data_IF_351831397091
#
_entry.id   IF_351831397091
#
_cell.length_a   1.000
_cell.length_b   1.000
_cell.length_c   1.000
_cell.angle_alpha   90.00
_cell.angle_beta   90.00
_cell.angle_gamma   90.00
#
_symmetry.space_group_name_H-M   'P 1'
#
loop_
_entity.id
_entity.type
_entity.pdbx_description
1 polymer ?
#
# COMPACT_ATOMS: atom_id res chain seq x y z
N UNK A 1 -54.70 5.58 -49.31
CA UNK A 1 -54.81 4.57 -49.66
C UNK A 1 -54.14 4.55 -51.50
N UNK A 2 -53.80 3.78 -52.04
CA UNK A 2 -53.16 3.19 -53.45
C UNK A 2 -52.15 3.52 -53.64
N UNK A 3 -50.61 3.39 -53.81
CA UNK A 3 -49.93 2.21 -54.28
C UNK A 3 -50.10 2.88 -56.07
N UNK A 4 -49.21 3.07 -56.60
CA UNK A 4 -48.29 2.47 -57.58
C UNK A 4 -48.31 3.14 -58.71
N UNK A 5 -46.97 3.58 -59.69
CA UNK A 5 -46.63 3.14 -60.76
C UNK A 5 -45.26 2.62 -61.02
N UNK A 6 -45.16 1.69 -61.50
CA UNK A 6 -44.07 1.12 -62.10
C UNK A 6 -44.06 1.85 -63.21
N UNK A 7 -42.94 2.51 -63.86
CA UNK A 7 -42.57 2.13 -65.20
C UNK A 7 -41.19 1.97 -65.98
N UNK A 8 -41.00 1.04 -66.81
CA UNK A 8 -39.94 0.20 -67.33
C UNK A 8 -39.17 0.74 -67.92
N UNK A 9 -37.43 0.58 -67.62
CA UNK A 9 -36.11 0.64 -68.45
C UNK A 9 -36.25 0.26 -70.04
N UNK A 10 -35.44 1.04 -70.47
CA UNK A 10 -34.99 1.31 -71.94
C UNK A 10 -33.14 1.26 -71.71
N UNK A 11 -32.80 0.34 -71.76
CA UNK A 11 -31.27 0.67 -71.59
C UNK A 11 -30.32 1.02 -72.85
N UNK A 12 -29.03 2.07 -72.63
CA UNK A 12 -28.21 1.68 -73.49
C UNK A 12 -26.92 1.77 -72.98
N UNK A 13 -25.86 0.26 -73.52
CA UNK A 13 -24.57 0.20 -72.75
C UNK A 13 -23.64 1.28 -73.41
N UNK A 14 -22.99 1.58 -72.41
CA UNK A 14 -21.74 2.72 -73.17
C UNK A 14 -20.47 1.97 -72.36
N UNK A 15 -19.99 0.94 -72.73
CA UNK A 15 -18.69 0.59 -72.66
C UNK A 15 -17.59 1.86 -72.18
N UNK A 16 -17.55 1.68 -70.72
CA UNK A 16 -16.38 2.57 -70.49
C UNK A 16 -14.91 1.75 -70.46
N UNK A 17 -14.10 2.07 -71.15
CA UNK A 17 -12.77 0.76 -70.87
C UNK A 17 -12.25 2.16 -70.19
N UNK A 18 -12.17 1.38 -68.55
CA UNK A 18 -11.02 2.96 -67.88
C UNK A 18 -9.90 1.60 -67.45
N UNK A 19 -8.66 2.17 -68.20
CA UNK A 19 -7.52 1.99 -67.77
C UNK A 19 -6.91 1.94 -66.51
N UNK A 20 -7.72 1.08 -65.22
CA UNK A 20 -6.80 1.16 -63.89
C UNK A 20 -5.17 0.90 -64.13
N UNK A 21 -4.46 1.89 -63.97
CA UNK A 21 -3.00 1.43 -63.56
C UNK A 21 -3.16 1.28 -62.31
N UNK A 22 -2.98 0.00 -61.59
CA UNK A 22 -2.71 -0.32 -60.53
C UNK A 22 -1.02 -0.27 -59.95
N UNK A 23 -0.93 1.05 -59.42
CA UNK A 23 -0.20 1.09 -58.48
C UNK A 23 -0.12 -0.07 -57.06
N UNK A 24 0.51 -0.64 -56.68
CA UNK A 24 0.59 -2.12 -55.90
C UNK A 24 0.79 -0.63 -54.42
N UNK A 25 -0.24 -0.40 -53.80
CA UNK A 25 0.01 0.00 -52.11
C UNK A 25 1.01 -1.03 -51.61
N UNK A 26 1.72 -1.29 -51.49
CA UNK A 26 2.79 -2.04 -50.35
C UNK A 26 1.47 -1.61 -48.83
N UNK A 27 0.64 -2.56 -48.53
CA UNK A 27 0.01 -2.53 -47.34
C UNK A 27 1.08 -2.79 -46.52
N UNK A 28 1.65 -1.56 -45.70
CA UNK A 28 2.71 -1.48 -44.65
C UNK A 28 2.14 -2.67 -43.30
N UNK A 29 2.95 -3.45 -43.39
CA UNK A 29 2.39 -4.56 -42.34
C UNK A 29 1.94 -3.74 -41.56
N UNK A 30 0.58 -4.22 -40.78
CA UNK A 30 -0.05 -3.67 -39.42
C UNK A 30 1.14 -3.69 -38.23
N UNK A 31 1.38 -2.54 -37.81
CA UNK A 31 2.00 -2.10 -36.71
C UNK A 31 1.13 -3.11 -35.81
N UNK A 32 1.92 -3.91 -34.79
CA UNK A 32 1.47 -4.16 -33.45
C UNK A 32 2.58 -3.44 -32.29
N UNK A 33 2.02 -2.28 -31.66
CA UNK A 33 2.85 -1.43 -31.27
C UNK A 33 2.91 -2.93 -30.28
N UNK A 34 3.71 -2.64 -29.29
CA UNK A 34 4.40 -3.45 -28.08
C UNK A 34 3.57 -3.18 -26.98
N UNK A 35 2.54 -3.77 -26.40
CA UNK A 35 1.49 -3.35 -25.68
C UNK A 35 2.15 -2.65 -24.21
N UNK A 36 1.19 -1.21 -23.99
CA UNK A 36 1.73 -0.32 -22.84
C UNK A 36 1.42 -1.73 -21.73
N UNK A 37 2.24 -0.99 -21.01
CA UNK A 37 1.95 -1.81 -19.27
C UNK A 37 1.50 -0.67 -18.54
N UNK A 38 0.28 -1.03 -18.00
CA UNK A 38 -0.25 -0.85 -16.92
C UNK A 38 0.62 -0.49 -15.78
N UNK A 39 0.44 0.14 -14.63
CA UNK A 39 0.91 1.01 -13.69
C UNK A 39 0.99 -0.60 -12.96
N UNK A 40 1.98 -0.79 -12.39
CA UNK A 40 2.18 -2.17 -11.49
C UNK A 40 2.26 -2.08 -10.43
N UNK A 41 1.10 -2.86 -9.79
CA UNK A 41 1.13 -3.01 -8.67
C UNK A 41 1.44 -4.10 -7.72
N UNK A 42 2.15 -3.71 -6.57
CA UNK A 42 2.57 -4.73 -5.48
C UNK A 42 1.57 -4.25 -4.41
N UNK A 43 1.66 -5.80 -4.03
CA UNK A 43 0.74 -6.07 -2.44
C UNK A 43 1.59 -6.43 -1.81
N UNK A 44 0.83 -6.68 -0.11
CA UNK A 44 1.27 -7.34 0.76
C UNK A 44 0.09 -8.71 0.59
N UNK A 45 0.56 -9.77 0.93
CA UNK A 45 -0.54 -11.25 0.87
C UNK A 45 -0.23 -11.09 2.17
N UNK A 46 -1.69 -11.68 3.01
CA UNK A 46 -2.19 -11.99 4.40
C UNK A 46 -2.38 -12.96 4.17
N UNK A 47 -1.75 -14.11 4.19
CA UNK A 47 -2.47 -16.16 3.97
C UNK A 47 -3.11 -16.45 5.29
N UNK A 48 -4.70 -16.87 5.44
CA UNK A 48 -4.82 -16.74 6.57
C UNK A 48 -5.43 -18.49 6.38
N UNK A 49 -4.56 -19.52 7.45
CA UNK A 49 -5.12 -20.78 8.33
C UNK A 49 -6.03 -20.65 8.92
N UNK A 50 -7.65 -21.39 8.78
CA UNK A 50 -8.22 -22.19 9.44
C UNK A 50 -8.24 -23.12 10.16
N UNK A 51 -8.40 -22.93 11.52
CA UNK A 51 -8.57 -24.20 12.41
C UNK A 51 -9.30 -24.20 13.24
N UNK A 52 -10.80 -25.21 13.24
CA UNK A 52 -11.43 -25.43 14.34
C UNK A 52 -12.61 -25.44 12.82
N UNK A 53 -14.11 -25.23 13.73
CA UNK A 53 -14.77 -25.26 13.37
C UNK A 53 -15.46 -24.16 12.81
N UNK A 54 -15.29 -23.72 11.51
CA UNK A 54 -15.33 -22.23 11.09
C UNK A 54 -16.63 -22.21 10.09
N UNK A 55 -17.68 -21.03 10.53
CA UNK A 55 -19.07 -20.62 9.88
C UNK A 55 -18.26 -19.82 8.49
N UNK A 56 -18.79 -19.70 7.01
CA UNK A 56 -17.99 -19.26 5.40
C UNK A 56 -18.29 -17.99 6.30
N UNK A 57 -19.56 -17.28 6.45
CA UNK A 57 -19.24 -16.18 6.79
C UNK A 57 -18.58 -15.05 7.96
N UNK A 58 -17.95 -16.36 9.20
CA UNK A 58 -17.02 -15.86 9.87
C UNK A 58 -15.42 -15.59 9.24
N UNK A 59 -15.31 -17.01 8.35
CA UNK A 59 -14.36 -16.86 7.33
C UNK A 59 -13.93 -15.52 6.21
N UNK A 60 -15.26 -15.21 5.63
CA UNK A 60 -15.36 -14.21 4.74
C UNK A 60 -15.36 -12.90 5.61
N UNK A 61 -15.44 -12.54 6.82
CA UNK A 61 -15.07 -11.52 7.83
C UNK A 61 -13.56 -10.98 8.00
N UNK A 62 -13.05 -12.32 8.51
CA UNK A 62 -11.59 -12.53 8.48
C UNK A 62 -10.74 -11.95 6.72
N UNK A 63 -11.13 -12.45 6.22
CA UNK A 63 -10.02 -12.25 4.46
C UNK A 63 -10.67 -10.74 4.61
N UNK A 64 -11.69 -10.20 4.46
CA UNK A 64 -11.85 -8.87 4.53
C UNK A 64 -10.86 -8.09 5.56
N UNK A 65 -10.95 -8.27 6.77
CA UNK A 65 -10.05 -7.65 7.86
C UNK A 65 -8.62 -7.97 7.12
N UNK A 66 -8.02 -8.96 6.50
CA UNK A 66 -6.59 -9.26 6.22
C UNK A 66 -6.65 -8.12 5.02
N UNK A 67 -7.30 -8.40 3.98
CA UNK A 67 -7.45 -7.48 2.76
C UNK A 67 -7.71 -5.77 2.93
N UNK A 68 -7.71 -5.15 4.56
CA UNK A 68 -7.44 -4.12 4.97
C UNK A 68 -6.34 -3.80 5.24
N UNK A 69 -5.52 -4.78 5.70
CA UNK A 69 -3.61 -4.56 6.26
C UNK A 69 -2.85 -5.00 5.00
N UNK A 70 -4.00 -5.38 3.80
CA UNK A 70 -2.64 -5.69 2.81
C UNK A 70 -2.90 -4.54 2.34
N UNK A 71 -3.47 -3.39 2.68
CA UNK A 71 -3.64 -2.34 1.46
C UNK A 71 -2.40 -1.12 2.16
N UNK A 72 -2.39 -1.36 3.34
CA UNK A 72 -1.30 -0.25 4.66
C UNK A 72 -0.53 -0.73 5.07
N UNK A 73 -0.08 -1.99 5.23
CA UNK A 73 1.75 -2.35 5.18
C UNK A 73 1.92 -3.20 4.20
N UNK A 74 3.42 -2.87 4.02
CA UNK A 74 4.09 -3.03 2.97
C UNK A 74 4.92 -4.65 3.61
N UNK A 75 5.01 -6.03 2.70
CA UNK A 75 5.77 -6.97 3.04
C UNK A 75 5.84 -7.83 2.07
N UNK A 76 7.51 -7.96 1.05
CA UNK A 76 8.17 -8.33 0.66
C UNK A 76 7.47 -10.13 0.80
N UNK A 77 7.45 -10.87 1.60
CA UNK A 77 6.86 -12.00 1.40
C UNK A 77 5.89 -12.08 2.31
N UNK A 78 4.46 -13.15 2.22
CA UNK A 78 3.68 -13.47 2.61
C UNK A 78 3.70 -13.80 4.44
N UNK A 79 2.48 -12.53 4.74
CA UNK A 79 2.31 -12.83 6.36
C UNK A 79 1.25 -13.78 6.75
N UNK A 80 1.64 -15.11 7.08
CA UNK A 80 1.09 -15.88 7.54
C UNK A 80 0.21 -15.99 8.95
N UNK A 81 -1.27 -16.29 8.91
CA UNK A 81 -2.03 -15.93 10.21
C UNK A 81 -2.55 -17.55 10.13
N UNK A 82 -2.49 -18.21 11.62
CA UNK A 82 -3.12 -19.25 11.84
C UNK A 82 -4.45 -18.38 12.81
N UNK A 83 -5.87 -18.32 11.91
CA UNK A 83 -7.02 -18.30 13.03
C UNK A 83 -7.64 -19.77 13.25
N UNK A 84 -7.50 -19.66 14.58
CA UNK A 84 -8.54 -20.76 15.70
C UNK A 84 -9.81 -20.22 15.95
N UNK A 85 -10.63 -21.32 15.66
CA UNK A 85 -11.68 -21.14 16.14
C UNK A 85 -12.36 -22.19 17.64
N UNK A 86 -12.21 -21.84 18.42
CA UNK A 86 -12.71 -22.36 19.84
C UNK A 86 -12.76 -21.82 21.19
N UNK A 87 -13.21 -22.86 22.69
CA UNK A 87 -13.67 -21.63 23.50
C UNK A 87 -11.87 -21.02 23.83
N UNK A 88 -12.53 -19.70 24.54
CA UNK A 88 -11.17 -19.05 25.13
C UNK A 88 -10.93 -19.66 26.59
N UNK A 89 -9.82 -19.63 27.35
CA UNK A 89 -9.26 -19.41 28.44
C UNK A 89 -9.59 -18.03 29.60
N UNK A 90 -10.17 -17.07 28.94
CA UNK A 90 -10.37 -15.74 29.12
C UNK A 90 -11.77 -15.18 28.58
N UNK A 91 -12.11 -14.21 29.21
CA UNK A 91 -13.30 -13.59 29.02
C UNK A 91 -13.39 -12.38 27.77
N UNK A 92 -12.78 -12.91 26.61
CA UNK A 92 -12.33 -12.13 25.63
C UNK A 92 -12.98 -12.68 24.27
N UNK A 93 -13.18 -11.07 23.42
CA UNK A 93 -13.87 -12.15 21.77
C UNK A 93 -12.42 -12.90 21.19
N UNK A 94 -11.46 -12.83 21.65
CA UNK A 94 -9.95 -13.18 20.63
C UNK A 94 -9.09 -13.45 21.89
N UNK A 95 -8.06 -13.55 21.50
CA UNK A 95 -6.28 -13.75 21.83
C UNK A 95 -5.42 -13.86 20.56
N UNK A 96 -4.13 -12.99 21.28
CA UNK A 96 -3.41 -13.41 19.85
C UNK A 96 -1.70 -13.47 20.29
N UNK A 97 -1.34 -14.64 19.94
CA UNK A 97 -0.26 -15.33 20.14
C UNK A 97 1.12 -15.08 19.27
N UNK A 98 1.64 -14.64 18.98
CA UNK A 98 2.80 -13.57 18.50
C UNK A 98 4.50 -14.24 19.03
N UNK A 99 4.83 -14.73 18.13
CA UNK A 99 6.44 -15.21 17.95
C UNK A 99 7.79 -13.60 17.60
N UNK A 100 8.78 -13.56 18.57
CA UNK A 100 9.36 -12.83 18.48
C UNK A 100 10.69 -13.08 18.33
N UNK A 101 11.39 -12.56 17.21
CA UNK A 101 13.28 -12.47 16.90
C UNK A 101 13.65 -11.74 16.79
N UNK A 102 14.47 -12.21 17.46
CA UNK A 102 15.90 -11.03 17.17
C UNK A 102 17.15 -11.47 16.14
N UNK A 103 17.38 -10.83 15.77
CA UNK A 103 18.25 -11.06 14.70
C UNK A 103 19.75 -10.30 14.69
N UNK A 104 20.62 -10.34 14.48
CA UNK A 104 21.79 -9.04 13.56
C UNK A 104 21.46 -8.28 12.43
N UNK A 105 20.70 -9.11 11.97
CA UNK A 105 20.45 -8.55 10.18
C UNK A 105 19.70 -7.93 10.17
N UNK A 106 18.63 -7.38 11.27
CA UNK A 106 17.32 -6.61 12.09
C UNK A 106 18.30 -4.84 12.20
N UNK A 107 17.19 -4.35 11.98
CA UNK A 107 17.87 -2.61 11.77
C UNK A 107 18.34 -2.44 13.55
N UNK A 108 17.57 -2.83 14.39
CA UNK A 108 17.50 -2.43 15.47
C UNK A 108 18.23 -4.26 16.67
N UNK A 109 19.64 -4.46 16.39
CA UNK A 109 20.09 -5.95 16.93
C UNK A 109 19.58 -5.95 18.56
N UNK A 110 19.74 -5.13 19.35
CA UNK A 110 19.45 -4.97 21.11
C UNK A 110 17.41 -5.23 20.98
N UNK A 111 16.69 -5.59 20.02
CA UNK A 111 14.98 -5.50 20.17
C UNK A 111 14.69 -6.65 19.40
N UNK A 112 13.54 -7.39 20.00
CA UNK A 112 12.67 -8.23 19.84
C UNK A 112 11.73 -7.84 19.03
N UNK A 113 11.58 -8.35 17.41
CA UNK A 113 10.62 -8.14 16.36
C UNK A 113 9.66 -9.14 16.07
N UNK A 114 8.19 -8.56 15.77
CA UNK A 114 7.43 -9.54 15.66
C UNK A 114 7.83 -10.32 14.37
N UNK A 115 7.47 -11.52 14.06
CA UNK A 115 7.90 -12.46 13.48
C UNK A 115 7.76 -11.82 11.89
N UNK A 116 6.24 -11.43 11.74
CA UNK A 116 5.93 -11.03 10.06
C UNK A 116 6.68 -9.94 9.96
N UNK A 117 7.41 -9.09 11.01
CA UNK A 117 8.12 -7.61 10.62
C UNK A 117 9.44 -8.31 10.22
N UNK A 118 9.91 -8.90 11.05
CA UNK A 118 11.20 -9.40 10.85
C UNK A 118 11.49 -10.48 9.51
N UNK A 119 10.18 -10.59 9.04
CA UNK A 119 10.26 -11.40 7.69
C UNK A 119 10.51 -10.78 6.58
N UNK A 120 9.24 -9.34 6.94
CA UNK A 120 9.32 -8.57 6.31
C UNK A 120 10.59 -7.59 5.76
N UNK A 121 11.17 -7.10 6.42
CA UNK A 121 12.49 -6.77 6.64
C UNK A 121 13.81 -7.33 6.13
N UNK A 122 13.86 -8.75 6.30
CA UNK A 122 14.61 -9.24 5.45
C UNK A 122 14.37 -9.78 4.69
N UNK A 123 13.52 -9.47 3.51
CA UNK A 123 12.85 -10.37 2.55
C UNK A 123 12.55 -11.71 2.26
N UNK A 124 12.35 -12.45 3.73
CA UNK A 124 12.49 -13.89 3.65
C UNK A 124 11.85 -14.76 4.82
N UNK A 125 11.09 -15.63 4.66
CA UNK A 125 10.20 -16.05 5.84
C UNK A 125 11.21 -17.12 6.43
N UNK A 126 11.54 -17.57 7.45
CA UNK A 126 12.72 -18.04 8.32
C UNK A 126 12.03 -19.04 8.70
N UNK A 127 11.01 -19.50 9.05
CA UNK A 127 10.57 -20.60 10.01
C UNK A 127 9.48 -21.49 9.51
N UNK A 128 9.08 -21.06 8.02
CA UNK A 128 7.81 -21.86 7.46
C UNK A 128 6.64 -21.84 8.76
N UNK A 129 6.56 -21.32 9.72
CA UNK A 129 5.36 -21.62 11.02
C UNK A 129 4.63 -19.99 10.49
N UNK A 130 3.25 -19.87 11.11
CA UNK A 130 2.14 -19.06 11.22
C UNK A 130 2.71 -17.56 11.82
N UNK A 131 3.05 -16.46 11.26
CA UNK A 131 4.07 -15.28 11.68
C UNK A 131 2.94 -15.00 13.05
N UNK A 132 1.28 -15.08 12.86
CA UNK A 132 0.43 -14.32 13.52
C UNK A 132 -0.51 -15.65 13.87
N UNK A 133 -0.50 -15.99 15.33
CA UNK A 133 -1.10 -17.44 15.98
C UNK A 133 -2.87 -16.23 16.65
N UNK A 134 -4.00 -16.51 15.84
CA UNK A 134 -5.70 -15.78 16.32
C UNK A 134 -6.00 -16.67 17.12
N UNK A 135 -6.93 -16.82 18.06
CA UNK A 135 -7.80 -17.72 18.58
C UNK A 135 -8.83 -16.70 18.44
N UNK A 136 -10.07 -17.01 17.95
CA UNK A 136 -11.61 -16.21 18.14
C UNK A 136 -12.00 -17.21 19.13
N UNK A 137 -12.80 -16.18 19.86
CA UNK A 137 -13.93 -17.35 20.80
C UNK A 137 -15.16 -17.92 20.60
N UNK A 138 -15.48 -18.93 20.15
CA UNK A 138 -16.56 -19.93 19.89
C UNK A 138 -17.60 -19.69 21.66
N UNK A 139 -16.86 -18.86 22.35
CA UNK A 139 -18.32 -19.06 23.07
C UNK A 139 -19.05 -17.87 23.17
N UNK A 140 -18.58 -17.20 22.79
CA UNK A 140 -19.70 -15.57 22.36
C UNK A 140 -20.61 -16.20 21.18
N UNK A 141 -21.35 -15.82 21.70
CA UNK A 141 -23.04 -16.10 20.79
C UNK A 141 -23.15 -14.57 20.25
N UNK A 142 -22.81 -13.46 20.34
CA UNK A 142 -22.71 -12.32 20.20
C UNK A 142 -22.15 -11.66 19.00
N UNK A 143 -21.69 -12.43 17.98
CA UNK A 143 -20.96 -12.41 16.68
C UNK A 143 -21.65 -11.42 15.81
N UNK A 144 -21.25 -10.59 15.05
CA UNK A 144 -21.71 -10.13 13.76
C UNK A 144 -20.76 -10.46 12.94
N UNK A 145 -20.80 -10.71 11.79
CA UNK A 145 -19.79 -11.62 10.21
C UNK A 145 -20.07 -10.40 8.77
N UNK A 146 -21.13 -9.04 8.79
CA UNK A 146 -20.86 -8.49 7.91
C UNK A 146 -20.01 -7.74 7.93
N UNK A 147 -19.91 -7.49 6.77
CA UNK A 147 -18.47 -6.68 5.65
C UNK A 147 -18.87 -5.18 5.86
N UNK A 148 -20.42 -4.61 5.95
CA UNK A 148 -21.08 -3.31 5.86
C UNK A 148 -21.08 -2.47 6.72
N UNK A 149 -20.21 -2.63 7.96
CA UNK A 149 -20.49 -1.89 9.17
C UNK A 149 -21.85 -1.55 9.67
N UNK A 150 -22.77 -2.37 9.65
CA UNK A 150 -23.99 -2.63 10.01
C UNK A 150 -24.45 -3.54 11.76
N UNK A 151 -23.16 -3.85 12.53
CA UNK A 151 -22.78 -4.42 13.42
C UNK A 151 -24.26 -4.09 14.22
N UNK A 152 -25.44 -4.75 15.05
CA UNK A 152 -25.98 -3.83 16.25
C UNK A 152 -25.31 -4.00 17.24
N UNK A 153 -25.71 -3.09 18.15
CA UNK A 153 -25.09 -2.27 19.46
C UNK A 153 -24.66 -3.53 20.50
N UNK A 154 -25.68 -4.75 20.61
CA UNK A 154 -25.18 -5.76 21.06
C UNK A 154 -24.13 -6.89 20.85
N UNK A 155 -23.84 -6.61 19.63
CA UNK A 155 -22.79 -7.57 18.92
C UNK A 155 -21.87 -7.06 18.71
N UNK A 156 -20.76 -8.06 18.96
CA UNK A 156 -19.10 -7.63 18.36
C UNK A 156 -19.38 -7.87 16.98
N UNK A 157 -18.36 -6.68 16.45
CA UNK A 157 -18.13 -6.80 14.75
C UNK A 157 -16.95 -7.68 14.91
N UNK A 158 -17.09 -9.22 14.27
CA UNK A 158 -16.01 -9.53 14.09
C UNK A 158 -14.89 -9.35 13.13
N UNK A 159 -15.24 -8.23 12.13
CA UNK A 159 -13.96 -7.64 11.45
C UNK A 159 -13.10 -6.56 12.73
N UNK A 160 -14.16 -6.39 13.25
CA UNK A 160 -13.23 -4.97 14.03
C UNK A 160 -12.01 -5.82 14.86
N UNK A 161 -13.13 -6.65 15.29
CA UNK A 161 -12.45 -7.92 16.48
C UNK A 161 -10.79 -8.63 15.92
N UNK A 162 -10.99 -8.83 14.41
CA UNK A 162 -10.01 -9.56 13.78
C UNK A 162 -8.83 -8.05 13.25
N UNK A 163 -9.19 -6.94 13.00
CA UNK A 163 -8.57 -6.33 12.47
C UNK A 163 -7.86 -5.83 13.80
N UNK A 164 -8.07 -5.57 15.32
CA UNK A 164 -7.13 -5.39 16.38
C UNK A 164 -6.26 -6.46 16.13
N UNK A 165 -6.79 -7.10 16.41
CA UNK A 165 -5.72 -8.64 16.78
C UNK A 165 -4.66 -9.11 15.92
N UNK A 166 -5.41 -8.60 14.27
CA UNK A 166 -3.67 -8.63 13.41
C UNK A 166 -3.07 -7.57 13.62
N UNK A 167 -3.59 -6.60 14.28
CA UNK A 167 -2.41 -5.29 14.22
C UNK A 167 -2.24 -5.49 15.53
N UNK A 168 -2.16 -6.07 16.70
CA UNK A 168 -1.11 -6.95 18.03
C UNK A 168 -0.25 -7.80 17.28
N UNK A 169 -0.43 -8.39 16.12
CA UNK A 169 0.19 -9.69 15.76
C UNK A 169 1.33 -9.43 14.55
N UNK A 170 0.91 -7.74 14.12
CA UNK A 170 1.98 -6.76 13.65
C UNK A 170 2.50 -6.00 14.51
N UNK A 171 2.83 -6.14 15.59
CA UNK A 171 3.17 -5.36 16.64
C UNK A 171 2.67 -4.42 17.49
N UNK A 172 1.67 -4.16 17.32
CA UNK A 172 1.00 -2.45 17.76
C UNK A 172 0.84 -3.47 19.78
N UNK A 173 1.43 -3.80 20.68
CA UNK A 173 1.40 -4.35 21.48
C UNK A 173 2.88 -4.23 22.56
N UNK A 174 2.57 -3.97 23.25
CA UNK A 174 3.66 -3.99 24.45
C UNK A 174 4.04 -5.22 25.12
N UNK A 175 5.32 -5.40 25.14
CA UNK A 175 5.64 -6.81 26.33
C UNK A 175 6.47 -6.38 27.77
N UNK A 176 5.63 -5.16 27.71
CA UNK A 176 5.48 -4.98 29.50
C UNK A 176 4.55 -5.31 30.23
N UNK A 177 4.96 -6.08 31.40
CA UNK A 177 4.00 -6.36 32.80
C UNK A 177 4.62 -5.95 34.06
N UNK A 178 3.85 -6.74 34.95
CA UNK A 178 4.45 -7.03 36.30
C UNK A 178 4.78 -8.56 35.73
N UNK A 179 6.01 -8.45 36.87
CA UNK A 179 6.62 -10.05 36.97
C UNK A 179 6.54 -10.04 38.62
N UNK A 180 5.36 -10.01 39.24
CA UNK A 180 5.58 -9.98 40.30
C UNK A 180 4.87 -8.99 41.21
N UNK A 181 3.95 -9.29 42.18
CA UNK A 181 3.53 -8.59 43.41
C UNK A 181 4.58 -7.03 43.48
N UNK A 182 5.54 -6.84 43.32
CA UNK A 182 6.53 -5.33 43.62
C UNK A 182 7.33 -4.95 42.24
N UNK A 183 6.99 -5.64 41.34
CA UNK A 183 7.84 -5.54 40.10
C UNK A 183 7.26 -5.25 38.63
N UNK A 184 7.82 -4.80 38.04
CA UNK A 184 7.15 -4.01 36.49
C UNK A 184 8.61 -4.48 35.62
N UNK A 185 8.14 -5.26 34.54
CA UNK A 185 9.64 -5.80 33.89
C UNK A 185 9.19 -5.87 32.36
N UNK A 186 9.89 -5.49 31.56
CA UNK A 186 10.41 -5.83 30.17
C UNK A 186 10.61 -6.98 29.67
N UNK A 187 11.06 -7.10 28.53
CA UNK A 187 11.81 -8.94 27.80
C UNK A 187 11.07 -9.91 27.47
N UNK A 188 11.42 -10.95 26.54
CA UNK A 188 10.53 -11.87 26.43
C UNK A 188 11.36 -13.24 26.83
N UNK A 189 12.31 -12.91 27.10
CA UNK A 189 13.79 -13.77 27.07
C UNK A 189 14.15 -14.47 28.59
N UNK A 190 14.16 -15.54 29.33
CA UNK A 190 14.44 -15.62 30.43
C UNK A 190 15.36 -14.78 31.17
N UNK A 191 16.10 -14.09 30.80
CA UNK A 191 17.60 -12.76 31.14
C UNK A 191 16.60 -11.55 31.53
N UNK A 192 15.09 -11.60 30.62
CA UNK A 192 14.74 -9.90 30.05
C UNK A 192 15.89 -9.10 29.71
N UNK A 193 17.05 -9.46 28.82
CA UNK A 193 17.59 -8.67 27.99
C UNK A 193 17.67 -7.80 26.93
N UNK A 194 16.41 -7.76 26.15
CA UNK A 194 16.45 -7.09 25.09
C UNK A 194 14.64 -6.60 25.73
N UNK A 195 14.48 -5.38 25.12
CA UNK A 195 12.93 -5.28 24.63
C UNK A 195 12.65 -5.79 23.78
N UNK A 196 10.77 -5.67 23.37
CA UNK A 196 9.99 -5.90 22.13
C UNK A 196 10.41 -3.82 21.58
N UNK A 197 10.56 -4.26 20.32
CA UNK A 197 10.94 -3.25 19.35
C UNK A 197 9.93 -2.30 19.34
N UNK A 198 8.35 -2.56 20.09
CA UNK A 198 7.18 -1.47 20.43
C UNK A 198 7.89 -1.11 22.17
N UNK A 199 8.33 -1.92 22.67
CA UNK A 199 9.27 -0.93 23.83
C UNK A 199 9.86 -0.06 24.12
N UNK A 200 10.58 -0.31 23.14
CA UNK A 200 11.90 0.92 23.08
C UNK A 200 11.45 2.23 22.55
N UNK A 201 9.84 2.19 21.92
CA UNK A 201 9.57 3.59 21.48
C UNK A 201 8.55 4.21 22.78
N UNK A 202 8.36 3.29 24.30
CA UNK A 202 7.53 3.72 25.68
C UNK A 202 8.46 4.69 26.65
N UNK A 203 7.66 5.76 26.61
CA UNK A 203 8.30 6.54 27.69
C UNK A 203 7.19 7.49 28.65
N UNK A 204 7.75 7.38 29.60
CA UNK A 204 6.95 8.48 30.73
C UNK A 204 6.97 9.67 30.47
N UNK A 205 5.75 10.29 31.12
CA UNK A 205 5.59 11.88 30.79
C UNK A 205 6.61 12.69 30.96
N UNK A 206 7.45 12.73 31.41
CA UNK A 206 8.95 13.16 31.09
C UNK A 206 9.86 12.53 30.21
N UNK A 207 9.53 11.81 29.20
CA UNK A 207 10.33 11.52 28.23
C UNK A 207 11.42 10.32 28.87
N UNK A 208 11.00 9.81 29.73
CA UNK A 208 12.32 9.30 30.06
C UNK A 208 11.74 7.83 29.75
N UNK A 209 12.90 6.73 28.24
CA UNK A 209 12.51 5.64 27.93
C UNK A 209 12.44 4.54 29.35
N UNK A 210 11.06 3.57 29.32
CA UNK A 210 10.93 2.65 30.38
C UNK A 210 11.94 1.82 29.81
N UNK A 211 12.82 1.54 28.75
CA UNK A 211 13.68 0.60 28.38
C UNK A 211 15.66 0.88 29.19
N UNK A 212 15.01 2.06 29.44
CA UNK A 212 16.53 2.62 29.86
C UNK A 212 17.08 2.46 31.66
N UNK A 213 17.52 1.39 31.47
CA UNK A 213 17.84 0.53 33.03
C UNK A 213 18.85 0.99 33.87
N UNK A 214 19.44 2.31 33.47
CA UNK A 214 20.06 3.44 34.49
C UNK A 214 18.93 4.00 35.16
N UNK A 215 18.01 4.19 34.75
CA UNK A 215 16.60 4.96 35.11
C UNK A 215 15.46 4.09 36.06
N UNK A 216 15.55 3.12 35.13
CA UNK A 216 14.67 2.12 35.59
C UNK A 216 15.01 0.33 35.46
N UNK A 217 15.41 0.12 36.82
CA UNK A 217 16.26 -1.04 36.77
C UNK A 217 15.00 -2.45 36.14
N UNK A 218 15.40 -3.43 35.44
CA UNK A 218 14.53 -4.64 35.09
C UNK A 218 14.99 -5.79 35.25
N UNK A 219 14.21 -6.63 36.23
CA UNK A 219 12.54 -5.83 36.70
C UNK A 219 12.88 -5.09 38.12
N UNK A 220 11.87 -4.40 38.03
CA UNK A 220 11.78 -3.35 39.31
C UNK A 220 10.43 -2.70 39.98
N UNK A 221 10.72 -2.42 41.29
CA UNK A 221 9.41 -1.43 41.92
C UNK A 221 9.33 -0.01 40.58
N UNK A 222 10.46 0.59 40.40
CA UNK A 222 10.30 1.79 39.53
C UNK A 222 9.76 1.43 38.37
N UNK A 223 9.92 0.77 37.54
CA UNK A 223 8.79 -0.07 36.39
C UNK A 223 7.76 -0.24 37.20
N UNK A 224 7.61 -0.48 37.48
CA UNK A 224 6.18 -0.71 38.15
C UNK A 224 5.49 0.28 38.58
N UNK A 225 6.15 1.61 39.08
CA UNK A 225 5.55 2.57 39.27
C UNK A 225 4.73 3.47 38.19
N UNK A 226 5.66 3.11 36.98
CA UNK A 226 5.85 3.72 35.71
C UNK A 226 4.53 2.97 35.39
N UNK A 227 4.69 1.65 35.11
CA UNK A 227 2.97 1.32 34.60
C UNK A 227 1.69 1.22 35.18
N UNK A 228 2.26 1.86 36.15
CA UNK A 228 0.09 2.29 37.32
C UNK A 228 0.60 3.67 37.56
N UNK A 229 1.06 4.32 36.31
CA UNK A 229 1.24 6.04 36.89
C UNK A 229 -0.03 6.47 35.93
N UNK A 230 -0.65 6.14 34.95
CA UNK A 230 -1.53 6.89 34.02
C UNK A 230 -0.68 8.20 33.24
N UNK A 231 0.42 7.86 33.19
CA UNK A 231 1.25 8.69 32.71
C UNK A 231 2.47 8.41 31.74
N UNK A 232 1.96 7.28 30.94
CA UNK A 232 3.01 6.50 29.61
C UNK A 232 2.36 6.92 28.15
N UNK A 233 3.43 6.75 27.49
CA UNK A 233 3.03 7.42 25.94
C UNK A 233 3.87 6.57 25.11
N UNK A 234 3.62 6.45 23.94
CA UNK A 234 4.69 5.94 22.59
C UNK A 234 5.48 6.86 21.83
N UNK A 235 6.07 7.34 22.00
CA UNK A 235 7.51 8.21 21.63
C UNK A 235 7.97 8.08 19.93
N UNK A 236 6.58 7.32 19.12
CA UNK A 236 7.36 7.40 17.91
C UNK A 236 7.36 8.70 17.15
N UNK A 237 8.19 8.79 16.04
CA UNK A 237 7.88 10.35 15.49
C UNK A 237 6.70 10.51 14.36
N UNK A 238 6.77 9.24 13.75
CA UNK A 238 5.46 9.40 12.72
C UNK A 238 4.12 9.23 13.25
N UNK A 239 3.99 8.22 14.52
CA UNK A 239 2.42 8.75 15.66
C UNK A 239 2.51 9.72 16.35
N UNK A 240 3.65 10.75 16.97
CA UNK A 240 3.83 11.50 17.36
C UNK A 240 3.07 12.84 16.15
N UNK A 241 3.50 12.58 14.73
CA UNK A 241 2.66 13.41 13.71
C UNK A 241 1.38 13.13 13.66
N UNK A 242 1.30 12.13 13.28
CA UNK A 242 -0.11 11.77 12.99
C UNK A 242 -0.92 11.93 14.11
N UNK A 243 -0.51 12.59 15.85
CA UNK A 243 -1.39 12.62 16.45
C UNK A 243 -1.24 14.01 16.93
N UNK A 244 -1.21 15.17 15.91
CA UNK A 244 -0.99 16.38 15.79
C UNK A 244 0.54 16.96 16.71
N UNK A 245 1.21 15.67 16.57
CA UNK A 245 2.07 16.76 17.15
C UNK A 245 2.61 16.26 18.81
N UNK A 246 1.77 15.34 18.89
CA UNK A 246 1.68 14.97 20.62
C UNK A 246 2.21 13.66 20.99
N UNK A 247 3.15 13.29 21.73
CA UNK A 247 2.93 11.77 21.55
C UNK A 247 1.78 10.87 21.96
N UNK A 248 1.25 9.98 21.40
CA UNK A 248 -0.06 8.99 22.15
C UNK A 248 0.18 8.37 22.96
N UNK A 249 -0.89 8.72 23.99
CA UNK A 249 -1.26 8.14 25.29
C UNK A 249 -1.29 6.52 25.15
N UNK A 250 -1.17 6.02 26.44
CA UNK A 250 -0.84 4.41 26.29
C UNK A 250 -1.76 4.59 27.61
N UNK A 251 -2.57 3.04 27.64
CA UNK A 251 -3.31 3.00 28.70
C UNK A 251 -2.24 2.21 29.87
N UNK A 252 -2.32 2.86 30.71
CA UNK A 252 -1.19 2.38 32.20
C UNK A 252 -2.18 2.78 33.45
N UNK A 253 -3.45 1.93 33.38
CA UNK A 253 -4.02 2.23 34.66
C UNK A 253 -3.68 2.08 36.15
N UNK A 254 -4.11 2.83 36.99
CA UNK A 254 -3.52 2.94 38.57
C UNK A 254 -3.64 1.39 39.16
N UNK A 255 -4.75 1.08 38.93
CA UNK A 255 -4.73 -0.49 39.35
C UNK A 255 -4.19 -1.24 38.17
N UNK A 256 -3.84 -1.78 37.74
CA UNK A 256 -2.85 -2.55 36.75
C UNK A 256 -3.13 -3.99 37.36
N UNK A 257 -3.94 -5.04 36.17
CA UNK A 257 -3.79 -6.35 36.25
C UNK A 257 -2.96 -7.17 35.11
N UNK A 258 -1.74 -7.51 35.52
CA UNK A 258 -0.74 -8.08 34.28
C UNK A 258 -1.18 -9.02 33.60
N UNK A 259 -1.83 -9.81 33.21
CA UNK A 259 -2.24 -10.59 31.76
C UNK A 259 -3.05 -9.61 30.90
N UNK A 260 -3.44 -8.79 31.45
CA UNK A 260 -5.34 -8.43 30.61
C UNK A 260 -4.28 -7.02 29.37
N UNK A 261 -3.78 -6.59 29.65
CA UNK A 261 -3.57 -5.41 29.00
C UNK A 261 -2.00 -4.80 28.84
N UNK A 262 -1.79 -5.40 27.40
CA UNK A 262 -0.88 -4.83 26.49
C UNK A 262 -0.64 -2.90 26.73
N UNK A 263 0.37 -2.12 26.78
CA UNK A 263 0.19 -1.01 26.96
C UNK A 263 -0.44 -0.42 25.38
N UNK A 264 -1.26 -0.76 25.19
CA UNK A 264 -2.66 -0.08 24.08
C UNK A 264 -2.71 1.53 24.03
N UNK A 265 -3.54 1.97 23.42
CA UNK A 265 -4.10 3.11 23.23
C UNK A 265 -4.96 3.34 24.36
N UNK A 266 -4.64 4.86 25.12
CA UNK A 266 -5.60 5.24 26.26
C UNK A 266 -6.94 5.20 25.67
N UNK A 267 -7.73 4.99 26.54
CA UNK A 267 -9.28 5.03 26.03
C UNK A 267 -10.33 6.51 26.15
N UNK A 268 -9.54 7.29 26.97
CA UNK A 268 -10.33 8.43 27.03
C UNK A 268 -9.45 9.38 25.96
N UNK A 269 -8.43 9.11 25.60
CA UNK A 269 -7.83 9.82 24.69
C UNK A 269 -8.09 9.59 23.44
N UNK A 270 -8.44 8.34 22.80
CA UNK A 270 -8.92 7.42 22.29
C UNK A 270 -10.27 6.77 22.23
N UNK A 271 -11.49 7.24 22.20
CA UNK A 271 -12.51 6.49 22.49
C UNK A 271 -13.28 6.18 21.47
N UNK A 272 -14.37 5.37 21.94
CA UNK A 272 -14.83 3.92 20.74
C UNK A 272 -15.65 5.59 19.68
N UNK A 273 -15.64 5.24 18.55
CA UNK A 273 -15.82 5.65 17.79
C UNK A 273 -14.96 7.07 17.40
N UNK A 274 -13.61 7.15 17.75
CA UNK A 274 -13.02 7.95 17.13
C UNK A 274 -12.01 7.46 16.42
N UNK A 275 -11.40 8.08 15.20
CA UNK A 275 -10.91 7.86 13.76
C UNK A 275 -9.21 6.38 14.41
N UNK A 276 -8.94 6.89 15.75
CA UNK A 276 -7.88 6.08 16.37
C UNK A 276 -8.70 4.76 17.21
N UNK A 277 -9.57 4.74 17.38
CA UNK A 277 -10.29 3.91 18.34
C UNK A 277 -9.74 2.20 17.82
N UNK A 278 -9.36 1.85 17.29
CA UNK A 278 -9.32 0.61 16.82
C UNK A 278 -8.01 -0.05 17.77
N UNK A 279 -6.62 0.55 18.16
CA UNK A 279 -6.03 -0.03 19.09
C UNK A 279 -6.00 0.86 20.34
N UNK A 280 -7.17 1.50 20.67
CA UNK A 280 -7.11 1.28 22.17
C UNK A 280 -7.64 0.18 23.14
N UNK A 281 -7.36 0.27 24.41
CA UNK A 281 -7.40 -0.93 25.03
C UNK A 281 -8.92 -1.56 25.30
N UNK A 282 -9.72 -1.09 25.28
CA UNK A 282 -10.54 -1.68 25.56
C UNK A 282 -11.54 -2.04 24.05
N UNK A 283 -12.61 -2.89 23.61
CA UNK A 283 -13.27 -3.35 22.91
C UNK A 283 -14.39 -3.71 23.32
N UNK A 284 -15.68 -3.02 22.94
CA UNK A 284 -17.16 -3.15 23.68
C UNK A 284 -17.74 -3.16 22.28
N UNK A 285 -18.96 -4.14 22.82
CA UNK A 285 -20.38 -4.46 21.49
C UNK A 285 -20.48 -3.09 21.06
N UNK A 286 -20.83 -3.02 19.93
CA UNK A 286 -21.60 -2.54 18.94
C UNK A 286 -20.54 -1.25 18.41
N UNK A 287 -19.25 -1.85 18.49
CA UNK A 287 -18.09 -0.86 17.89
C UNK A 287 -18.06 -1.30 16.50
N UNK A 288 -17.88 -0.59 15.11
CA UNK A 288 -17.91 -0.58 14.22
C UNK A 288 -16.51 -0.20 13.55
N UNK A 289 -15.60 -0.45 13.50
CA UNK A 289 -13.90 -0.20 13.18
C UNK A 289 -13.61 -0.45 12.30
N UNK A 290 -14.23 -0.76 10.55
CA UNK A 290 -13.37 -0.94 9.56
C UNK A 290 -12.10 -0.63 8.92
N UNK A 291 -11.63 0.46 9.77
CA UNK A 291 -10.33 0.99 9.51
C UNK A 291 -9.70 1.62 10.56
N UNK A 292 -7.97 0.60 10.62
CA UNK A 292 -7.24 1.00 11.79
C UNK A 292 -6.96 2.48 12.06
N UNK A 293 -6.90 3.16 11.02
CA UNK A 293 -6.79 4.90 11.30
C UNK A 293 -5.35 5.35 11.42
N UNK A 294 -5.15 6.61 11.32
CA UNK A 294 -3.67 6.98 10.93
C UNK A 294 -2.73 6.92 11.61
N UNK A 295 -3.59 6.63 12.96
CA UNK A 295 -2.52 7.02 13.96
C UNK A 295 -1.76 4.82 14.62
N UNK A 296 -2.48 3.94 14.19
CA UNK A 296 -1.94 2.86 14.05
C UNK A 296 -1.41 2.22 13.01
N UNK A 297 -1.80 2.89 11.86
CA UNK A 297 -0.24 2.49 10.59
C UNK A 297 0.80 3.64 10.81
N UNK A 298 0.75 4.75 11.71
CA UNK A 298 2.12 5.61 11.83
C UNK A 298 2.73 4.87 12.98
N UNK A 299 2.32 3.95 13.87
CA UNK A 299 2.45 3.42 15.37
C UNK A 299 3.59 2.27 14.51
N UNK A 300 2.97 1.38 13.29
CA UNK A 300 3.72 -0.05 12.76
C UNK A 300 4.99 0.92 12.23
N UNK A 301 4.97 2.17 11.37
CA UNK A 301 5.49 2.93 10.50
C UNK A 301 7.19 3.27 11.57
N UNK A 302 6.79 3.64 13.10
CA UNK A 302 8.20 3.71 13.65
C UNK A 302 8.73 2.37 14.26
N UNK A 303 7.47 1.68 13.86
CA UNK A 303 8.49 -0.24 14.31
C UNK A 303 9.17 -0.39 13.22
N UNK A 304 9.31 -0.25 11.89
CA UNK A 304 10.01 -0.45 10.64
C UNK A 304 9.12 -0.91 9.61
N UNK A 305 7.51 -1.17 10.00
CA UNK A 305 7.08 -1.16 8.62
C UNK A 305 7.28 -0.08 7.51
N UNK A 306 6.35 -0.24 6.17
CA UNK A 306 6.58 0.35 5.48
C UNK A 306 5.21 0.56 4.60
N UNK A 307 4.58 1.61 3.93
CA UNK A 307 3.19 1.84 3.14
C UNK A 307 3.73 0.83 1.96
N UNK A 308 2.69 0.06 1.24
CA UNK A 308 2.83 -0.63 -0.04
C UNK A 308 3.51 0.19 -1.38
N UNK A 309 4.63 0.43 -2.09
CA UNK A 309 5.12 0.91 -2.67
C UNK A 309 3.91 1.68 -3.83
N UNK A 310 3.70 2.66 -4.29
CA UNK A 310 2.94 2.68 -5.62
C UNK A 310 3.54 3.33 -6.73
N UNK A 311 3.16 2.52 -7.74
CA UNK A 311 3.88 2.68 -8.95
C UNK A 311 3.81 4.12 -9.50
N UNK A 312 4.84 4.64 -10.14
CA UNK A 312 4.59 6.18 -11.14
C UNK A 312 3.32 6.01 -12.09
N UNK A 313 2.73 7.85 -12.26
CA UNK A 313 2.06 7.05 -13.13
C UNK A 313 2.09 8.29 -14.15
N UNK A 314 2.15 7.64 -15.52
CA UNK A 314 2.48 8.81 -16.55
C UNK A 314 1.67 8.73 -17.42
N UNK A 315 0.68 10.26 -17.20
CA UNK A 315 -0.04 10.76 -17.73
C UNK A 315 -0.25 10.78 -19.57
N UNK A 316 -1.23 10.91 -20.41
CA UNK A 316 -1.20 10.94 -21.69
C UNK A 316 -0.54 12.13 -22.45
N UNK A 317 0.71 11.57 -22.95
CA UNK A 317 1.48 12.29 -23.52
C UNK A 317 1.30 13.48 -24.63
N UNK A 318 1.39 14.37 -24.93
CA UNK A 318 0.77 15.55 -26.13
C UNK A 318 1.44 14.73 -27.42
N UNK A 319 0.59 14.26 -28.56
CA UNK A 319 1.14 14.00 -29.74
C UNK A 319 1.98 15.19 -30.75
N UNK A 320 3.06 15.03 -30.84
CA UNK A 320 3.53 15.92 -31.77
C UNK A 320 3.64 16.31 -33.33
N UNK A 321 3.72 17.69 -33.68
CA UNK A 321 3.72 18.33 -34.92
C UNK A 321 4.78 18.67 -35.43
N UNK A 322 5.58 17.96 -36.60
CA UNK A 322 6.82 18.78 -36.71
C UNK A 322 6.75 18.82 -38.70
N UNK A 323 7.29 19.99 -38.60
CA UNK A 323 7.62 20.60 -40.38
C UNK A 323 8.95 19.05 -40.54
N UNK A 324 8.77 18.67 -41.94
CA UNK A 324 9.93 18.41 -42.60
C UNK A 324 11.00 19.00 -42.74
N UNK A 325 12.27 18.10 -42.29
CA UNK A 325 13.37 18.91 -42.33
C UNK A 325 13.21 19.99 -41.08
N UNK A 326 12.76 19.69 -40.02
CA UNK A 326 12.89 20.40 -39.29
C UNK A 326 13.05 19.07 -37.80
N UNK A 327 14.00 19.75 -36.71
CA UNK A 327 13.60 18.99 -35.22
C UNK A 327 12.99 19.95 -34.15
N UNK A 328 11.90 18.96 -33.12
CA UNK A 328 12.26 19.75 -32.19
C UNK A 328 12.74 19.25 -30.65
N UNK A 329 13.59 20.13 -30.38
CA UNK A 329 14.33 19.92 -28.91
C UNK A 329 13.73 20.40 -27.94
N UNK A 330 13.49 19.56 -26.68
CA UNK A 330 12.80 19.26 -25.82
C UNK A 330 10.91 19.69 -26.00
N UNK A 331 10.84 18.37 -26.81
CA UNK A 331 9.78 18.92 -27.67
C UNK A 331 8.43 18.67 -26.47
N UNK A 332 8.74 17.76 -25.28
CA UNK A 332 7.69 17.04 -24.33
C UNK A 332 9.27 17.06 -22.72
N UNK A 333 8.50 17.68 -21.70
CA UNK A 333 8.86 17.90 -20.62
C UNK A 333 8.64 16.58 -19.76
N UNK A 334 9.01 15.93 -19.49
CA UNK A 334 8.10 14.23 -18.57
C UNK A 334 8.42 14.93 -17.49
N UNK A 335 8.67 15.48 -16.55
CA UNK A 335 8.16 15.73 -15.38
C UNK A 335 6.71 16.14 -15.17
N UNK A 336 6.38 17.34 -16.19
CA UNK A 336 4.74 17.94 -16.27
C UNK A 336 3.64 16.73 -16.55
N UNK A 337 3.70 15.42 -16.65
CA UNK A 337 3.09 14.49 -17.26
C UNK A 337 3.47 13.39 -16.09
N UNK A 338 4.24 13.29 -15.18
CA UNK A 338 3.93 12.28 -14.15
C UNK A 338 3.47 12.64 -12.75
N UNK A 339 2.93 11.80 -12.06
CA UNK A 339 2.52 11.99 -10.61
C UNK A 339 3.22 10.45 -10.04
N UNK A 340 3.79 10.63 -8.61
CA UNK A 340 3.86 9.17 -8.09
C UNK A 340 3.93 9.51 -6.70
N UNK A 341 3.19 9.14 -5.51
CA UNK A 341 2.70 9.40 -3.93
C UNK A 341 3.85 9.37 -3.13
N UNK A 342 4.66 8.44 -3.32
CA UNK A 342 5.97 7.98 -2.55
C UNK A 342 7.31 8.04 -3.16
N UNK A 343 7.54 8.58 -4.56
CA UNK A 343 8.79 9.05 -4.91
C UNK A 343 8.88 10.34 -5.44
N UNK A 344 9.89 11.19 -5.22
CA UNK A 344 9.68 12.71 -5.91
C UNK A 344 10.35 12.52 -7.33
N UNK A 345 10.17 13.32 -7.62
CA UNK A 345 9.54 13.46 -9.54
C UNK A 345 11.03 13.37 -9.83
N UNK A 346 12.10 14.14 -9.33
CA UNK A 346 13.22 14.25 -9.36
C UNK A 346 14.32 12.86 -9.20
N UNK A 347 13.50 11.61 -8.42
CA UNK A 347 14.81 10.10 -8.11
C UNK A 347 13.83 9.56 -9.37
N UNK A 348 12.78 9.72 -10.16
CA UNK A 348 12.31 9.09 -11.46
C UNK A 348 12.92 8.70 -12.04
N UNK A 349 12.84 7.60 -12.74
CA UNK A 349 14.08 7.25 -14.30
C UNK A 349 12.72 7.22 -15.23
N UNK A 350 13.43 7.88 -16.32
CA UNK A 350 12.62 7.54 -17.84
C UNK A 350 13.81 6.69 -18.85
N UNK A 351 12.89 5.94 -18.94
CA UNK A 351 13.16 5.57 -20.68
C UNK A 351 12.44 5.29 -21.94
N UNK A 352 12.60 5.45 -22.99
CA UNK A 352 11.94 5.06 -24.22
C UNK A 352 12.51 3.58 -24.72
N UNK A 353 11.19 3.03 -24.77
CA UNK A 353 11.18 1.87 -25.09
C UNK A 353 11.41 1.39 -26.09
N UNK A 354 10.41 2.26 -26.96
CA UNK A 354 10.16 1.75 -28.88
C UNK A 354 10.35 3.66 -29.20
N UNK A 355 10.75 3.65 -30.44
CA UNK A 355 10.65 4.54 -31.34
C UNK A 355 10.21 4.01 -32.98
N UNK A 356 9.02 4.03 -33.31
CA UNK A 356 8.07 3.59 -34.79
C UNK A 356 7.88 4.52 -35.37
N UNK A 357 8.29 4.56 -36.93
CA UNK A 357 9.70 3.63 -36.60
C UNK A 357 11.09 4.99 -36.63
N UNK A 358 11.85 4.33 -36.87
CA UNK A 358 13.18 4.16 -36.83
C UNK A 358 13.55 5.87 -36.41
N UNK A 359 13.13 6.18 -37.83
CA UNK A 359 13.16 8.14 -38.98
C UNK A 359 12.74 8.82 -38.15
N UNK A 360 11.44 8.82 -36.61
CA UNK A 360 11.21 9.69 -36.08
C UNK A 360 12.49 10.19 -35.32
N UNK A 361 13.34 9.35 -34.85
CA UNK A 361 14.75 10.19 -34.49
C UNK A 361 14.36 10.36 -33.18
N UNK A 362 13.71 9.92 -32.28
CA UNK A 362 13.35 10.54 -31.05
C UNK A 362 14.21 10.24 -29.74
N UNK A 363 14.25 11.26 -28.90
CA UNK A 363 16.26 11.06 -27.98
C UNK A 363 15.36 11.42 -26.47
N UNK A 364 16.06 11.27 -25.67
CA UNK A 364 15.57 11.61 -24.32
C UNK A 364 17.09 11.98 -24.10
N UNK A 365 16.80 13.34 -23.46
CA UNK A 365 17.69 14.37 -23.14
C UNK A 365 17.70 14.43 -21.70
N UNK A 366 18.80 14.58 -20.76
CA UNK A 366 18.90 14.64 -19.36
C UNK A 366 18.33 14.12 -18.90
N UNK A 367 17.52 13.06 -19.26
CA UNK A 367 16.80 12.24 -18.66
C UNK A 367 15.35 12.65 -17.86
N UNK A 368 15.39 13.70 -19.08
CA UNK A 368 13.95 14.47 -18.81
C UNK A 368 13.08 14.77 -20.16
N UNK A 369 13.76 15.35 -20.84
CA UNK A 369 13.05 16.29 -21.87
C UNK A 369 12.86 15.05 -23.35
N UNK A 370 11.75 14.69 -23.87
CA UNK A 370 12.13 14.38 -25.54
C UNK A 370 12.38 14.97 -26.02
N UNK A 371 13.49 14.88 -27.05
CA UNK A 371 13.73 16.01 -28.39
C UNK A 371 12.95 14.77 -29.65
N UNK A 372 13.04 15.05 -30.81
CA UNK A 372 12.05 14.43 -32.46
C UNK A 372 12.92 15.07 -32.74
N UNK A 373 13.65 14.52 -33.61
CA UNK A 373 14.85 14.87 -34.78
C UNK A 373 14.25 13.73 -36.58
N UNK A 374 13.37 13.67 -37.18
CA UNK A 374 13.43 13.30 -37.70
C UNK A 374 14.04 12.90 -38.67
N UNK A 375 14.63 11.91 -40.09
CA UNK A 375 15.21 11.92 -40.81
C UNK A 375 15.40 12.92 -42.03
N UNK A 376 16.07 13.23 -42.74
CA UNK A 376 16.08 14.53 -43.58
C UNK A 376 15.01 14.10 -44.75
N UNK A 377 14.23 14.55 -45.10
CA UNK A 377 13.08 14.28 -46.23
C UNK A 377 11.79 13.39 -45.32
N UNK A 378 12.33 12.82 -44.59
CA UNK A 378 10.78 11.94 -44.14
C UNK A 378 9.33 12.63 -43.93
N UNK A 379 8.90 12.00 -43.82
CA UNK A 379 7.00 12.41 -43.74
C UNK A 379 6.38 11.08 -43.93
N UNK A 380 5.35 11.61 -42.81
CA UNK A 380 4.86 9.94 -41.91
C UNK A 380 4.54 10.55 -40.61
N UNK A 381 3.79 9.58 -39.90
CA UNK A 381 3.46 9.31 -38.54
C UNK A 381 4.08 8.31 -38.21
N UNK A 382 4.40 7.92 -36.91
CA UNK A 382 4.94 7.23 -36.25
C UNK A 382 5.16 7.14 -34.53
N UNK A 383 5.26 6.52 -33.72
CA UNK A 383 4.90 6.59 -32.06
C UNK A 383 6.32 6.40 -31.88
N UNK A 384 6.19 7.17 -30.43
CA UNK A 384 6.80 6.95 -29.38
C UNK A 384 6.51 6.51 -28.22
N UNK A 385 6.99 5.58 -27.40
CA UNK A 385 6.37 5.08 -26.29
C UNK A 385 7.50 5.12 -25.14
N UNK A 386 7.31 5.71 -24.31
CA UNK A 386 8.28 5.72 -22.77
C UNK A 386 7.55 5.29 -21.63
N UNK A 387 8.55 5.01 -20.79
CA UNK A 387 8.50 4.31 -19.78
C UNK A 387 9.04 4.89 -18.55
N UNK A 388 8.07 4.89 -17.90
CA UNK A 388 8.91 5.78 -16.14
C UNK A 388 9.30 4.77 -14.91
N UNK A 389 9.85 4.79 -14.45
CA UNK A 389 10.51 3.47 -13.28
C UNK A 389 10.61 4.80 -11.90
N UNK A 390 10.24 4.25 -10.61
CA UNK A 390 10.93 4.14 -9.82
C UNK A 390 11.76 4.43 -8.60
N UNK A 391 12.00 4.62 -7.42
CA UNK A 391 12.90 3.79 -7.22
C UNK A 391 12.48 2.17 -6.43
N UNK A 392 11.43 1.78 -6.58
CA UNK A 392 10.61 0.70 -6.10
C UNK A 392 11.31 -0.82 -7.18
N UNK A 393 11.54 -0.39 -8.74
CA UNK A 393 11.49 -1.04 -9.71
C UNK A 393 10.44 -0.86 -10.22
N UNK A 394 8.91 -0.11 -10.02
CA UNK A 394 7.68 0.06 -10.59
C UNK A 394 7.63 0.99 -11.68
N UNK A 395 6.82 0.48 -12.63
CA UNK A 395 6.77 0.91 -13.59
C UNK A 395 5.65 1.53 -14.45
N UNK A 396 5.38 2.61 -15.27
CA UNK A 396 4.00 2.75 -16.30
C UNK A 396 4.87 3.34 -17.17
N UNK A 397 3.81 3.04 -18.42
CA UNK A 397 4.11 3.47 -19.67
C UNK A 397 3.15 3.94 -20.57
N UNK A 398 3.54 4.74 -21.31
CA UNK A 398 3.16 5.77 -21.85
C UNK A 398 3.36 6.06 -23.70
N UNK A 399 2.35 5.65 -24.45
CA UNK A 399 3.00 5.92 -26.13
C UNK A 399 2.28 7.61 -26.56
N UNK A 400 2.97 8.00 -27.45
CA UNK A 400 2.02 9.28 -28.01
C UNK A 400 2.72 9.53 -29.52
N UNK A 401 1.88 10.16 -30.37
CA UNK A 401 2.41 10.11 -32.10
C UNK A 401 2.88 11.09 -31.98
N UNK A 402 3.73 10.60 -33.30
CA UNK A 402 4.50 11.93 -33.41
C UNK A 402 4.25 12.29 -35.66
N UNK A 403 3.40 13.23 -35.84
CA UNK A 403 3.46 13.26 -37.26
C UNK A 403 4.26 14.28 -38.03
N UNK A 404 5.05 13.80 -39.10
CA UNK A 404 5.79 14.86 -39.99
C UNK A 404 5.20 14.94 -40.92
N UNK A 405 5.14 16.14 -41.33
CA UNK A 405 4.17 16.86 -42.75
C UNK A 405 4.89 17.78 -43.54
N UNK A 406 4.97 17.98 -44.94
CA UNK A 406 5.26 19.35 -45.24
C UNK A 406 4.63 20.34 -45.55
N UNK A 407 4.81 20.86 -45.26
CA UNK A 407 3.67 22.49 -45.65
C UNK A 407 4.30 23.52 -46.60
N UNK A 408 3.04 23.17 -48.01
CA UNK A 408 2.82 23.40 -49.15
C UNK A 408 2.52 24.88 -49.08
N UNK A 409 2.80 25.57 -49.19
CA UNK A 409 2.63 27.26 -49.16
C UNK A 409 2.47 27.24 -50.79
N UNK A 410 1.26 27.36 -50.86
CA UNK A 410 0.32 27.81 -52.20
C UNK A 410 0.75 29.16 -52.17
N UNK A 411 1.50 29.96 -53.35
CA UNK A 411 1.30 31.23 -53.54
C UNK A 411 0.05 31.49 -53.71
N UNK A 412 -0.15 32.31 -53.50
CA UNK A 412 -1.79 33.07 -53.58
C UNK A 412 -1.34 34.31 -54.78
N UNK A 413 -1.09 33.74 -56.24
CA UNK A 413 -1.65 34.66 -57.25
C UNK A 413 -2.61 35.42 -57.33
N UNK A 414 -3.32 36.49 -56.78
CA UNK A 414 -4.09 37.54 -56.66
C UNK A 414 -3.17 37.94 -58.62
N UNK A 415 -4.53 37.87 -58.88
CA UNK A 415 -4.61 38.40 -60.56
C UNK A 415 -4.70 39.71 -60.62
N UNK A 416 -4.00 40.71 -61.22
CA UNK A 416 -4.30 42.25 -60.98
C UNK A 416 -5.30 42.54 -61.54
#
# INVERSE_FOLDING_TARGET
MNKGRMICTVGLSFVFLTLALSFPVKQTGAFSPEPLQEPQQVSTTISVTYVGDWDVEAQSAMEYAASIWETLVYSPVPIEIEASWGSSFMDTPADAFVVYVRSSALPNPNAYYPEALSNALQGKDNTGNADINIRFNSDFNNWYFGTDGQAPGSDYDFVTVALKYIGRGLGLRSGMSLCGPTDGCWGTDSNRVYPLIYDTLVVNGSGQHLTDTSIFPNPSPALKNELTSNNIYFAGAKATVANGGVMPKLYAPESWESIKYPLLLDDNAFPAGSVNALMSHTLETGEVIHNPGPLAQAMLFDLGWTSVPQAPVLQPLPSQLISVNTSRVNAIDLWNYVDDPDTLTADLTFTIVSVSPIQLGATLDNGRYISISPETNWIGTGQVTVEVEDTTNLVDSQSFDVIVEARIFLPMTLKP
#
